data_IF_231668372231
#
_entry.id   IF_231668372231
#
_cell.length_a   1.000
_cell.length_b   1.000
_cell.length_c   1.000
_cell.angle_alpha   90.00
_cell.angle_beta   90.00
_cell.angle_gamma   90.00
#
_symmetry.space_group_name_H-M   'P 1'
#
loop_
_entity.id
_entity.type
_entity.pdbx_description
1 polymer ?
#
# COMPACT_ATOMS: atom_id res chain seq x y z
N UNK A 1 -16.65 -1.24 -5.20
CA UNK A 1 -14.81 -0.73 -4.99
C UNK A 1 -14.25 -0.86 -6.02
N UNK A 2 -13.37 -0.03 -6.52
CA UNK A 2 -12.72 -0.54 -7.74
C UNK A 2 -11.44 -1.83 -7.52
N UNK A 3 -11.30 -1.75 -8.73
CA UNK A 3 -10.00 -3.14 -8.81
C UNK A 3 -8.93 -2.16 -8.15
N UNK A 4 -8.52 -1.64 -8.70
CA UNK A 4 -7.06 -0.71 -8.19
C UNK A 4 -7.53 0.43 -7.74
N UNK A 5 -6.93 1.06 -6.80
CA UNK A 5 -6.76 2.44 -6.31
C UNK A 5 -5.69 3.09 -6.07
N UNK A 6 -5.27 4.29 -6.73
CA UNK A 6 -3.77 5.29 -7.33
C UNK A 6 -3.67 6.46 -5.96
N UNK A 7 -3.11 6.38 -4.99
CA UNK A 7 -2.62 7.04 -3.96
C UNK A 7 -1.60 7.70 -4.33
N UNK A 8 -1.59 9.60 -3.94
CA UNK A 8 -0.57 10.62 -3.59
C UNK A 8 0.01 10.04 -2.31
N UNK A 9 1.23 10.40 -1.68
CA UNK A 9 1.78 9.86 -0.49
C UNK A 9 1.42 10.91 0.23
N UNK A 10 -0.08 11.71 0.49
CA UNK A 10 -1.19 12.35 1.44
C UNK A 10 -2.13 11.54 1.48
N UNK A 11 -2.27 10.31 1.00
CA UNK A 11 -3.20 9.09 1.85
C UNK A 11 -4.65 9.57 0.75
N UNK A 12 -4.33 10.14 0.05
CA UNK A 12 -5.94 10.86 -1.18
C UNK A 12 -5.34 10.23 -2.37
N UNK A 13 -6.56 9.60 -3.26
CA UNK A 13 -6.80 9.31 -4.37
C UNK A 13 -5.81 10.12 -5.61
N UNK A 14 -5.39 9.57 -6.75
CA UNK A 14 -4.77 10.49 -7.54
C UNK A 14 -5.71 10.86 -8.67
N UNK A 15 -5.99 12.40 -9.02
CA UNK A 15 -6.37 12.79 -9.91
C UNK A 15 -5.71 12.36 -11.79
N UNK A 16 -6.70 12.83 -12.48
CA UNK A 16 -6.06 12.35 -13.82
C UNK A 16 -4.94 13.55 -13.85
N UNK A 17 -4.85 15.34 -13.17
CA UNK A 17 -4.17 15.99 -13.31
C UNK A 17 -2.78 15.31 -12.41
N UNK A 18 -2.90 15.00 -11.36
CA UNK A 18 -1.60 13.91 -10.77
C UNK A 18 -0.75 13.45 -11.33
N UNK A 19 -1.35 12.51 -12.45
CA UNK A 19 -0.22 11.91 -13.02
C UNK A 19 0.57 12.41 -14.26
N UNK A 20 -0.15 13.68 -14.26
CA UNK A 20 0.39 14.77 -15.49
C UNK A 20 1.84 15.61 -14.55
N UNK A 21 2.09 15.59 -13.17
CA UNK A 21 2.93 16.17 -12.93
C UNK A 21 3.85 15.58 -12.60
N UNK A 22 4.86 15.00 -13.31
CA UNK A 22 6.39 14.75 -13.62
C UNK A 22 6.70 14.08 -12.17
N UNK A 23 6.41 14.68 -10.88
CA UNK A 23 6.87 14.52 -9.57
C UNK A 23 6.48 13.25 -8.75
N UNK A 24 5.83 12.65 -9.18
CA UNK A 24 4.96 11.04 -8.89
C UNK A 24 6.38 10.12 -9.09
N UNK A 25 7.72 10.88 -8.04
CA UNK A 25 8.24 9.19 -7.87
C UNK A 25 8.04 8.60 -6.85
N UNK A 26 7.06 8.95 -6.06
CA UNK A 26 6.66 7.98 -5.16
C UNK A 26 5.28 7.83 -5.20
N UNK A 27 4.26 6.95 -4.96
CA UNK A 27 2.84 6.47 -5.05
C UNK A 27 2.36 5.17 -4.33
N UNK A 28 1.33 5.21 -3.64
CA UNK A 28 0.68 4.36 -2.92
C UNK A 28 -0.05 3.47 -4.15
N UNK A 29 -0.58 2.06 -3.71
CA UNK A 29 -1.29 1.17 -4.60
C UNK A 29 -2.22 0.66 -4.04
N UNK A 30 -3.43 0.18 -3.75
CA UNK A 30 -4.26 -0.32 -3.49
C UNK A 30 -4.66 -0.99 -4.69
N UNK A 31 -4.57 -2.71 -4.71
CA UNK A 31 -4.46 -3.79 -5.46
C UNK A 31 -6.29 -5.00 -4.49
N UNK A 32 -7.52 -4.53 -5.42
CA UNK A 32 -8.66 -5.20 -4.45
C UNK A 32 -8.69 -7.08 -4.77
N UNK A 33 -7.99 -7.39 -3.64
CA UNK A 33 -8.13 -9.01 -3.77
C UNK A 33 -9.68 -9.48 -3.83
N UNK A 34 -10.68 -8.85 -4.09
CA UNK A 34 -12.03 -9.11 -3.90
C UNK A 34 -12.59 -8.93 -5.14
N UNK A 35 -11.70 -8.23 -6.48
CA UNK A 35 -11.98 -7.46 -7.77
C UNK A 35 -11.28 -7.83 -8.65
N UNK A 36 -10.57 -9.15 -8.56
CA UNK A 36 -9.83 -9.77 -9.72
C UNK A 36 -10.32 -10.10 -10.92
N UNK A 37 -10.05 -9.07 -11.72
CA UNK A 37 -11.05 -9.21 -13.17
C UNK A 37 -10.66 -10.69 -13.93
N UNK A 38 -9.77 -11.29 -13.52
CA UNK A 38 -9.88 -13.05 -14.29
C UNK A 38 -10.06 -13.70 -13.57
N UNK A 39 -10.87 -14.81 -14.00
CA UNK A 39 -10.78 -16.17 -13.87
C UNK A 39 -9.98 -17.24 -13.79
N UNK A 40 -9.85 -18.05 -13.15
CA UNK A 40 -8.52 -19.43 -13.02
C UNK A 40 -9.51 -19.89 -14.52
N UNK A 41 -8.58 -20.98 -14.93
CA UNK A 41 -8.48 -22.45 -15.83
C UNK A 41 -10.15 -23.07 -16.11
N UNK A 42 -10.79 -22.77 -14.89
CA UNK A 42 -11.98 -23.82 -15.19
C UNK A 42 -13.10 -22.26 -14.98
N UNK A 43 -13.13 -21.12 -15.07
CA UNK A 43 -14.01 -20.35 -15.61
C UNK A 43 -14.27 -20.05 -13.96
N UNK A 44 -13.58 -19.93 -12.81
CA UNK A 44 -13.88 -19.75 -11.75
C UNK A 44 -13.24 -17.88 -11.44
N UNK A 45 -14.03 -17.29 -10.24
CA UNK A 45 -13.51 -16.10 -9.72
C UNK A 45 -12.63 -16.35 -8.81
N UNK A 46 -11.42 -15.79 -9.22
CA UNK A 46 -9.76 -15.46 -8.31
C UNK A 46 -10.45 -14.32 -7.04
N UNK A 47 -10.15 -15.27 -5.80
CA UNK A 47 -10.50 -13.99 -5.04
C UNK A 47 -8.77 -13.86 -3.88
N UNK A 48 -8.59 -12.89 -3.68
CA UNK A 48 -6.56 -13.04 -2.49
C UNK A 48 -7.09 -11.62 -1.39
N UNK A 49 -6.48 -11.78 -0.87
CA UNK A 49 -6.11 -10.73 0.42
C UNK A 49 -5.96 -9.81 -0.68
N UNK A 50 -6.49 -8.49 0.10
CA UNK A 50 -6.24 -7.06 -0.58
C UNK A 50 -5.22 -6.32 0.17
N UNK A 51 -4.39 -5.52 -0.80
CA UNK A 51 -2.97 -5.49 -0.48
C UNK A 51 -2.59 -3.53 -0.67
N UNK A 52 -2.02 -2.94 -0.05
CA UNK A 52 -1.63 -1.35 0.02
C UNK A 52 -0.48 -1.49 -0.44
N UNK A 53 0.31 -1.25 -1.55
CA UNK A 53 1.87 -1.12 -2.01
C UNK A 53 2.16 0.36 -1.78
N UNK A 54 3.37 0.81 -1.03
CA UNK A 54 3.70 2.10 -1.12
C UNK A 54 4.76 1.99 -1.59
N UNK A 55 5.52 2.85 -2.77
CA UNK A 55 6.46 2.89 -3.36
C UNK A 55 7.20 3.82 -3.11
N UNK A 56 8.35 4.52 -2.54
CA UNK A 56 9.34 5.36 -2.54
C UNK A 56 10.32 5.06 -3.80
N UNK A 57 10.28 6.14 -4.75
CA UNK A 57 11.46 5.97 -5.61
C UNK A 57 12.42 7.43 -5.60
N UNK A 58 11.91 7.98 -4.49
CA UNK A 58 12.77 9.38 -3.95
C UNK A 58 13.90 8.87 -3.01
N UNK A 59 15.34 9.62 -3.57
CA UNK A 59 16.39 9.45 -2.96
C UNK A 59 16.25 9.91 -0.85
N UNK A 60 15.08 10.21 -0.28
CA UNK A 60 15.18 10.65 0.81
C UNK A 60 13.72 9.71 1.22
N UNK A 61 14.08 9.63 2.76
CA UNK A 61 12.96 8.73 3.01
C UNK A 61 11.78 9.63 2.88
N UNK A 62 10.29 9.34 2.69
CA UNK A 62 9.15 9.63 2.77
C UNK A 62 8.42 9.41 3.48
N UNK A 63 7.11 9.80 4.63
CA UNK A 63 5.86 9.78 4.87
C UNK A 63 4.96 9.31 4.36
N UNK A 64 4.19 8.38 3.98
CA UNK A 64 2.97 7.87 3.50
C UNK A 64 1.53 8.01 4.35
N UNK A 65 0.61 8.50 4.15
CA UNK A 65 -0.67 8.32 4.86
C UNK A 65 -1.19 7.11 4.61
N UNK A 66 -1.74 6.36 5.17
CA UNK A 66 -2.83 5.41 4.97
C UNK A 66 -3.99 5.64 4.23
N UNK A 67 -4.58 5.37 3.28
CA UNK A 67 -5.79 5.58 2.75
C UNK A 67 -7.62 5.45 3.95
N UNK A 68 -8.34 6.13 3.61
CA UNK A 68 -9.08 6.45 5.02
C UNK A 68 -9.69 4.42 4.89
N UNK A 69 -10.67 4.53 5.91
CA UNK A 69 -11.42 2.90 6.41
C UNK A 69 -12.21 2.48 4.84
N UNK A 70 -12.45 2.70 4.14
CA UNK A 70 -12.94 2.49 2.95
C UNK A 70 -11.89 1.35 2.37
N UNK A 71 -10.87 1.53 2.46
CA UNK A 71 -9.69 0.74 1.58
C UNK A 71 -9.58 -0.32 2.66
N UNK A 72 -9.52 0.42 3.79
CA UNK A 72 -8.99 -0.86 4.54
C UNK A 72 -9.06 0.06 6.08
N UNK A 73 -9.49 -1.34 7.37
CA UNK A 73 -10.03 -0.46 8.75
C UNK A 73 -8.20 -0.82 9.61
N UNK A 74 -7.63 -2.20 8.61
CA UNK A 74 -6.35 -2.12 9.63
C UNK A 74 -5.31 -2.91 8.57
N UNK A 75 -4.27 -2.78 8.62
CA UNK A 75 -3.08 -3.64 7.42
C UNK A 75 -2.35 -4.04 8.46
N UNK A 76 -1.48 -4.81 8.14
CA UNK A 76 -0.40 -5.98 8.36
C UNK A 76 0.47 -5.73 7.13
N UNK A 77 2.41 -4.82 7.61
CA UNK A 77 3.15 -5.08 7.05
C UNK A 77 3.84 -6.59 6.76
N UNK A 78 3.78 -7.43 5.13
CA UNK A 78 4.00 -8.03 4.89
C UNK A 78 5.65 -8.05 4.33
N UNK A 79 6.42 -6.70 3.68
CA UNK A 79 7.22 -6.80 3.45
C UNK A 79 7.74 -5.44 3.45
N UNK A 80 8.71 -5.14 3.80
CA UNK A 80 9.61 -3.92 3.83
C UNK A 80 11.20 -3.99 3.31
N UNK A 81 11.14 -3.40 2.02
CA UNK A 81 12.67 -3.57 1.18
C UNK A 81 13.50 -2.33 1.68
N UNK A 82 13.28 -1.78 2.49
CA UNK A 82 14.25 -0.68 2.81
C UNK A 82 14.98 -1.50 4.64
N UNK A 83 14.04 -1.81 5.13
CA UNK A 83 14.83 -2.54 5.98
C UNK A 83 14.38 -2.22 7.40
N UNK A 84 13.98 -1.48 7.93
CA UNK A 84 13.26 -2.26 9.36
C UNK A 84 13.34 -3.59 9.79
N UNK A 85 14.50 -4.07 9.74
CA UNK A 85 14.53 -4.96 11.12
C UNK A 85 14.98 -4.67 12.73
N UNK A 86 13.88 -4.11 13.35
CA UNK A 86 13.73 -3.95 14.61
C UNK A 86 14.73 -5.15 15.18
N UNK A 87 15.73 -5.22 15.48
CA UNK A 87 16.49 -6.58 15.70
C UNK A 87 15.81 -6.42 17.51
N UNK A 88 15.06 -7.01 18.12
CA UNK A 88 14.08 -7.47 19.35
C UNK A 88 12.88 -7.06 19.86
N UNK A 89 12.51 -6.98 18.82
CA UNK A 89 10.86 -6.12 19.18
C UNK A 89 9.84 -7.47 19.17
N UNK A 90 8.52 -7.38 20.01
CA UNK A 90 7.45 -8.57 18.96
C UNK A 90 6.89 -8.13 18.44
N UNK A 91 7.37 -9.22 17.10
CA UNK A 91 6.84 -8.72 15.58
C UNK A 91 5.43 -8.41 15.15
N UNK A 92 4.35 -9.36 15.86
CA UNK A 92 3.12 -8.68 15.97
C UNK A 92 2.66 -7.42 15.78
N UNK A 93 2.88 -7.06 17.17
CA UNK A 93 2.02 -5.37 17.76
C UNK A 93 2.63 -4.40 16.44
N UNK A 94 4.38 -4.30 16.12
CA UNK A 94 4.47 -3.65 15.41
C UNK A 94 4.28 -3.34 13.97
N UNK A 95 3.49 -4.49 13.38
CA UNK A 95 3.56 -4.60 12.22
C UNK A 95 2.13 -3.89 12.00
N UNK A 96 1.31 -3.69 12.70
CA UNK A 96 -0.48 -3.17 12.50
C UNK A 96 -0.56 -2.01 12.91
N UNK A 97 -0.86 -1.21 11.45
CA UNK A 97 -1.61 0.63 11.34
C UNK A 97 -3.05 0.14 10.58
N UNK A 98 -3.53 1.32 11.47
CA UNK A 98 -4.92 1.67 10.85
C UNK A 98 -4.90 2.42 9.75
N UNK A 99 -5.93 2.73 9.17
CA UNK A 99 -6.57 3.79 8.70
C UNK A 99 -5.95 5.40 9.03
N UNK A 100 -5.41 5.88 7.62
CA UNK A 100 -5.12 7.02 8.26
C UNK A 100 -3.62 7.90 9.21
N UNK A 101 -3.11 6.19 9.25
CA UNK A 101 -1.77 6.18 10.34
C UNK A 101 -0.90 6.58 9.15
N UNK A 102 0.49 6.68 9.60
CA UNK A 102 1.70 7.11 8.33
C UNK A 102 3.03 6.10 8.78
N UNK A 103 3.07 5.75 7.38
CA UNK A 103 4.15 4.83 7.50
C UNK A 103 5.69 5.97 6.68
N UNK A 104 7.03 5.80 7.55
CA UNK A 104 8.23 5.92 6.59
C UNK A 104 8.13 4.75 6.10
N UNK A 105 8.74 5.44 4.50
CA UNK A 105 9.14 4.44 3.62
C UNK A 105 10.49 5.25 3.39
N UNK A 106 11.47 4.32 3.53
CA UNK A 106 12.78 4.79 3.27
C UNK A 106 13.42 4.89 1.65
N UNK A 107 14.42 5.74 1.50
CA UNK A 107 14.67 5.74 0.43
C UNK A 107 14.79 4.62 -0.83
N UNK A 108 14.69 4.93 -2.09
CA UNK A 108 14.15 3.88 -3.19
C UNK A 108 14.14 2.42 -2.69
N UNK A 109 13.02 2.66 -1.38
CA UNK A 109 12.64 1.43 -1.15
C UNK A 109 11.00 1.17 -1.57
N UNK A 110 10.18 -0.22 -0.76
CA UNK A 110 8.82 -0.20 -0.56
C UNK A 110 8.33 -0.74 0.75
N UNK A 111 7.11 -0.76 0.77
CA UNK A 111 6.43 -1.51 1.95
C UNK A 111 5.05 -2.05 1.02
N UNK A 112 4.61 -3.48 1.58
CA UNK A 112 3.93 -3.86 1.00
C UNK A 112 2.88 -4.17 2.84
N UNK A 113 1.89 -3.79 2.55
CA UNK A 113 0.71 -3.91 3.28
C UNK A 113 -0.09 -5.29 2.89
N UNK A 114 -0.99 -6.03 4.37
CA UNK A 114 -2.01 -6.47 3.52
C UNK A 114 -3.09 -5.98 4.54
N UNK A 115 -4.36 -6.23 4.06
CA UNK A 115 -5.84 -5.56 4.84
C UNK A 115 -6.05 -6.77 5.90
N UNK A 116 -6.50 -6.75 6.93
CA UNK A 116 -6.87 -7.38 8.05
C UNK A 116 -8.40 -7.17 8.24
#
# INVERSE_FOLDING_TARGET
>A
MSDIGWFKPDGQLMSHDDWSEGFAKSIGVFLNGDAIPSPDRRGEPVTDDSFLLLFNAFDEGLTFTLPGEEWGERWTVEVDTGGLVVDGVDEEEERMAKAGDTIEVLPRSMVVLRRV
#
